data_IF_644695717518
#
_entry.id   IF_644695717518
#
_cell.length_a   1.000
_cell.length_b   1.000
_cell.length_c   1.000
_cell.angle_alpha   90.00
_cell.angle_beta   90.00
_cell.angle_gamma   90.00
#
_symmetry.space_group_name_H-M   'P 1'
#
loop_
_entity.id
_entity.type
_entity.pdbx_description
1 polymer ?
#
# COMPACT_ATOMS: atom_id res chain seq x y z
N UNK A 1 -3.38 14.44 -16.97
CA UNK A 1 -2.78 13.46 -16.09
C UNK A 1 -3.52 12.98 -14.96
N UNK A 2 -3.51 11.19 -15.48
CA UNK A 2 -3.89 10.50 -13.52
C UNK A 2 -3.07 10.78 -12.53
N UNK A 3 -3.59 11.44 -11.67
CA UNK A 3 -3.40 11.10 -10.26
C UNK A 3 -3.64 9.86 -9.67
N UNK A 4 -3.03 9.14 -8.76
CA UNK A 4 -2.48 7.82 -8.13
C UNK A 4 -2.28 8.03 -6.67
N UNK A 5 -3.63 8.18 -5.93
CA UNK A 5 -3.33 7.94 -4.21
C UNK A 5 -2.92 6.83 -4.12
N UNK A 6 -1.89 6.28 -3.13
CA UNK A 6 -1.75 5.15 -2.64
C UNK A 6 -1.24 5.48 -1.15
N UNK A 7 -1.77 4.50 -0.61
CA UNK A 7 -1.99 4.45 0.66
C UNK A 7 -1.67 2.80 1.43
N UNK A 8 -1.21 3.07 2.36
CA UNK A 8 -0.76 1.95 3.29
C UNK A 8 -0.62 1.65 4.73
N UNK A 9 -1.65 1.14 5.07
CA UNK A 9 -2.12 1.49 6.70
C UNK A 9 -1.69 0.54 6.89
N UNK A 10 -0.83 0.68 8.03
CA UNK A 10 -0.18 -0.47 9.21
C UNK A 10 -0.82 -0.30 10.36
N UNK A 11 0.05 -1.23 11.21
CA UNK A 11 -0.95 -1.20 12.55
C UNK A 11 -0.43 0.30 13.35
N UNK A 12 0.68 0.65 13.17
CA UNK A 12 1.01 1.70 13.81
C UNK A 12 0.89 3.14 13.01
N UNK A 13 1.32 3.04 12.00
CA UNK A 13 1.25 3.91 11.01
C UNK A 13 0.07 3.94 9.65
N UNK A 14 -0.56 5.22 9.05
CA UNK A 14 -0.63 5.68 7.84
C UNK A 14 0.01 6.05 7.39
N UNK A 15 0.78 5.73 6.18
CA UNK A 15 1.44 6.51 5.17
C UNK A 15 0.83 6.75 3.57
N UNK A 16 0.86 7.42 3.07
CA UNK A 16 0.48 8.12 1.80
C UNK A 16 0.95 8.95 1.08
N UNK A 17 0.47 8.66 -0.33
CA UNK A 17 1.59 9.20 -1.27
C UNK A 17 0.50 9.88 -2.34
N UNK A 18 0.43 10.93 -3.33
CA UNK A 18 0.00 11.52 -4.32
C UNK A 18 0.58 11.37 -5.39
N UNK A 19 1.17 10.78 -6.71
CA UNK A 19 1.78 10.21 -7.51
C UNK A 19 1.15 11.02 -8.84
N UNK A 20 1.37 11.75 -10.11
CA UNK A 20 1.11 12.06 -11.19
C UNK A 20 1.73 11.02 -12.27
N UNK A 21 2.20 10.44 -12.17
CA UNK A 21 3.13 9.50 -13.30
C UNK A 21 4.56 9.71 -13.38
N UNK A 22 4.63 10.99 -13.35
CA UNK A 22 6.08 11.45 -12.91
C UNK A 22 6.97 11.63 -11.82
N UNK A 23 5.86 11.81 -10.52
CA UNK A 23 6.82 12.11 -9.48
C UNK A 23 5.58 12.17 -8.14
N UNK A 24 6.23 12.50 -7.15
CA UNK A 24 5.26 12.63 -5.53
C UNK A 24 4.87 14.13 -5.53
N UNK A 25 3.48 14.49 -6.01
CA UNK A 25 2.82 15.94 -5.38
C UNK A 25 2.97 16.42 -4.00
N UNK A 26 2.52 15.07 -3.72
CA UNK A 26 2.69 15.37 -2.02
C UNK A 26 3.04 13.73 -0.98
N UNK A 27 3.30 14.42 0.13
CA UNK A 27 3.45 12.71 1.01
C UNK A 27 3.10 12.75 2.22
N UNK A 28 2.91 11.98 3.11
CA UNK A 28 2.72 12.29 4.31
C UNK A 28 2.14 10.58 4.94
N UNK A 29 2.20 10.84 6.73
CA UNK A 29 2.33 9.84 7.26
C UNK A 29 0.90 10.78 8.79
N UNK A 30 0.29 9.35 9.13
CA UNK A 30 -0.35 10.18 10.58
C UNK A 30 -0.15 8.43 11.19
N UNK A 31 -0.52 8.37 12.56
CA UNK A 31 -0.76 7.44 13.61
C UNK A 31 -1.37 6.81 13.12
N UNK A 32 -1.66 5.12 13.24
CA UNK A 32 -3.31 4.84 13.09
C UNK A 32 -4.38 5.60 13.45
N UNK A 33 -4.59 5.33 14.75
CA UNK A 33 -4.90 6.18 15.88
C UNK A 33 -5.78 7.32 15.59
N UNK A 34 -4.98 7.66 14.60
CA UNK A 34 -5.37 9.44 14.29
C UNK A 34 -5.94 9.57 12.92
N UNK A 35 -5.92 8.84 12.19
CA UNK A 35 -6.75 8.17 10.62
C UNK A 35 -7.73 9.62 9.94
N UNK A 36 -8.36 10.18 11.26
CA UNK A 36 -9.19 10.83 10.84
C UNK A 36 -8.25 12.52 10.43
N UNK A 37 -7.42 12.51 10.96
CA UNK A 37 -6.25 14.03 10.09
C UNK A 37 -6.40 13.96 8.73
N UNK A 38 -6.19 12.95 8.36
CA UNK A 38 -6.05 12.67 7.08
C UNK A 38 -7.22 13.41 6.14
N UNK A 39 -8.42 13.91 6.19
CA UNK A 39 -8.99 14.27 5.98
C UNK A 39 -8.78 15.63 5.94
N UNK A 40 -7.66 16.15 6.55
CA UNK A 40 -7.24 17.60 6.45
C UNK A 40 -6.30 17.67 5.42
N UNK A 41 -5.11 16.41 5.50
CA UNK A 41 -4.64 16.78 4.91
C UNK A 41 -4.50 16.57 3.40
N UNK A 42 -5.65 15.77 3.19
CA UNK A 42 -6.23 15.68 1.64
C UNK A 42 -6.91 16.71 1.25
N UNK A 43 -7.08 17.57 2.09
CA UNK A 43 -7.95 18.77 1.91
C UNK A 43 -6.69 20.14 0.76
N UNK A 44 -7.83 20.14 -0.27
CA UNK A 44 -6.54 20.86 -1.49
C UNK A 44 -6.00 19.89 -2.45
N UNK A 45 -6.31 18.85 -2.05
CA UNK A 45 -5.33 17.93 -3.49
C UNK A 45 -6.37 17.68 -4.39
N UNK A 46 -5.66 17.59 -5.68
CA UNK A 46 -6.00 17.24 -6.65
C UNK A 46 -6.52 15.85 -6.59
N UNK A 47 -8.17 15.75 -6.71
CA UNK A 47 -8.95 14.26 -7.13
C UNK A 47 -7.72 13.46 -7.94
N UNK A 48 -7.94 12.65 -6.58
CA UNK A 48 -7.27 10.70 -7.48
C UNK A 48 -8.30 10.58 -8.82
N UNK A 49 -7.98 10.21 -9.38
CA UNK A 49 -8.22 9.32 -10.38
C UNK A 49 -8.19 7.77 -10.20
N UNK A 50 -7.13 7.69 -9.23
CA UNK A 50 -7.29 5.91 -8.94
C UNK A 50 -6.81 5.88 -7.52
N UNK A 51 -7.11 5.35 -6.30
CA UNK A 51 -6.87 4.85 -5.40
C UNK A 51 -6.15 3.64 -5.09
N UNK A 52 -5.01 3.11 -4.62
CA UNK A 52 -4.53 1.73 -4.27
C UNK A 52 -4.40 1.42 -2.90
N UNK A 53 -4.83 0.88 -2.11
CA UNK A 53 -4.12 0.44 -0.63
C UNK A 53 -4.22 -0.46 -0.37
N UNK A 54 -3.10 -0.97 0.57
CA UNK A 54 -2.27 -1.49 1.13
C UNK A 54 -3.08 -1.55 2.54
N UNK A 55 -3.57 -2.28 2.81
CA UNK A 55 -4.42 -2.10 4.46
C UNK A 55 -3.98 -3.90 5.12
N UNK A 56 -3.42 -3.61 6.55
CA UNK A 56 -2.54 -4.94 7.37
C UNK A 56 -3.54 -4.62 9.08
N UNK A 57 -4.32 -3.39 8.81
CA UNK A 57 -4.96 -2.78 10.27
C UNK A 57 -5.55 -3.45 10.52
N UNK A 58 -6.42 -4.19 9.72
CA UNK A 58 -8.39 -4.46 9.74
C UNK A 58 -9.44 -4.24 9.51
N UNK A 59 -10.39 -4.44 9.28
CA UNK A 59 -11.49 -4.02 9.37
C UNK A 59 -11.82 -2.65 9.55
N UNK A 60 -11.82 -1.95 11.05
CA UNK A 60 -11.99 -0.77 11.57
C UNK A 60 -10.92 0.04 10.53
N UNK A 61 -9.85 -0.34 10.87
CA UNK A 61 -9.31 0.97 9.40
C UNK A 61 -9.37 0.89 7.85
N UNK A 62 -10.21 0.07 7.61
CA UNK A 62 -10.64 -0.20 5.85
C UNK A 62 -11.94 0.68 6.22
N UNK A 63 -12.96 0.41 6.75
CA UNK A 63 -14.17 1.26 7.09
C UNK A 63 -13.82 2.88 7.39
N UNK A 64 -12.34 3.42 8.44
CA UNK A 64 -12.36 4.36 8.60
C UNK A 64 -11.56 5.22 6.99
N UNK A 65 -10.91 4.55 6.45
CA UNK A 65 -10.12 5.19 4.76
C UNK A 65 -11.63 5.22 3.94
N UNK A 66 -12.53 4.31 4.41
CA UNK A 66 -13.20 4.13 3.23
C UNK A 66 -14.12 5.38 3.32
N UNK A 67 -14.52 5.74 4.18
CA UNK A 67 -15.45 6.82 4.65
C UNK A 67 -15.01 8.02 4.48
N UNK A 68 -13.42 8.32 4.20
CA UNK A 68 -12.98 9.23 3.74
C UNK A 68 -12.53 9.06 2.23
N UNK A 69 -12.57 8.22 1.64
CA UNK A 69 -12.60 8.01 -0.07
C UNK A 69 -13.70 8.56 -0.44
N UNK A 70 -15.18 8.35 0.19
CA UNK A 70 -16.71 8.82 -0.14
C UNK A 70 -16.56 10.05 -0.96
N UNK A 71 -16.30 11.01 -0.39
CA UNK A 71 -15.86 11.92 -1.15
C UNK A 71 -15.76 12.33 -2.73
N UNK A 72 -14.93 10.93 -3.26
CA UNK A 72 -14.52 10.70 -4.85
C UNK A 72 -14.66 10.03 -5.09
N UNK A 73 -14.79 10.26 -6.51
CA UNK A 73 -15.48 9.18 -7.71
C UNK A 73 -14.64 8.28 -7.63
N UNK A 74 -13.42 8.24 -7.71
CA UNK A 74 -12.32 6.86 -7.73
C UNK A 74 -13.11 5.94 -6.75
N UNK A 75 -13.10 4.62 -6.87
CA UNK A 75 -13.02 3.08 -6.13
C UNK A 75 -11.80 2.97 -5.52
N UNK A 76 -11.43 3.03 -4.45
CA UNK A 76 -10.31 1.93 -4.10
C UNK A 76 -10.17 0.60 -4.17
N UNK A 77 -8.92 0.76 -4.63
CA UNK A 77 -8.60 -0.58 -5.34
C UNK A 77 -7.77 -1.57 -3.70
N UNK A 78 -8.33 -2.41 -3.24
CA UNK A 78 -7.47 -3.20 -1.63
C UNK A 78 -6.81 -4.21 -2.40
N UNK A 79 -5.09 -3.84 -1.87
CA UNK A 79 -4.64 -4.71 -1.93
C UNK A 79 -4.41 -5.94 -1.87
N UNK A 80 -4.33 -7.28 -2.70
CA UNK A 80 -4.19 -8.74 -1.30
C UNK A 80 -3.07 -9.55 -2.08
N UNK A 81 -2.39 -9.80 -1.62
CA UNK A 81 -1.42 -11.28 -1.89
C UNK A 81 -1.86 -12.29 -2.75
N UNK A 82 -1.49 -12.73 -4.14
CA UNK A 82 -2.24 -13.56 -4.90
C UNK A 82 -0.92 -14.64 -5.10
N UNK A 83 -1.44 -15.87 -5.84
CA UNK A 83 -0.23 -16.85 -6.29
C UNK A 83 0.86 -16.48 -7.15
N UNK A 84 0.62 -15.01 -7.71
CA UNK A 84 1.28 -14.78 -8.83
C UNK A 84 1.13 -13.64 -9.28
N UNK A 85 1.67 -12.56 -9.40
CA UNK A 85 1.76 -10.86 -10.04
C UNK A 85 2.94 -10.37 -10.43
N UNK A 86 3.14 -9.57 -11.48
CA UNK A 86 3.85 -8.47 -11.68
C UNK A 86 5.27 -9.35 -11.75
N UNK A 87 5.43 -11.17 -12.78
CA UNK A 87 6.72 -11.34 -12.30
C UNK A 87 6.81 -12.33 -10.95
N UNK A 88 6.15 -12.39 -9.48
CA UNK A 88 6.65 -12.90 -8.71
C UNK A 88 5.56 -13.63 -8.08
N UNK A 89 5.76 -14.60 -7.84
CA UNK A 89 5.35 -15.91 -7.37
C UNK A 89 5.38 -16.15 -6.21
N UNK A 90 4.27 -16.46 -5.36
CA UNK A 90 4.07 -16.56 -3.93
C UNK A 90 3.73 -18.05 -3.61
N UNK A 91 4.91 -18.72 -2.85
CA UNK A 91 4.62 -19.75 -2.33
C UNK A 91 4.32 -19.79 -0.90
N UNK A 92 3.75 -19.55 -0.10
CA UNK A 92 2.49 -19.99 0.56
C UNK A 92 1.33 -20.75 0.21
N UNK A 93 1.16 -21.77 1.04
CA UNK A 93 0.24 -22.86 0.64
C UNK A 93 -1.58 -21.90 0.59
N UNK A 94 -1.57 -20.54 1.40
CA UNK A 94 -2.78 -20.01 0.99
C UNK A 94 -1.68 -17.96 1.04
N UNK A 95 -1.90 -18.27 -0.08
CA UNK A 95 -1.32 -16.80 -0.74
C UNK A 95 -2.14 -15.27 -0.24
N UNK A 96 -3.05 -15.77 0.03
CA UNK A 96 -3.95 -14.61 0.76
C UNK A 96 -3.26 -14.33 2.41
N UNK A 97 -2.96 -14.94 2.93
CA UNK A 97 -2.14 -15.40 4.29
C UNK A 97 -1.12 -14.30 4.20
N UNK A 98 0.04 -13.95 3.32
CA UNK A 98 1.04 -12.88 3.37
C UNK A 98 0.41 -11.54 3.22
N UNK A 99 1.26 -10.55 3.87
CA UNK A 99 0.40 -9.09 4.10
C UNK A 99 0.65 -7.99 3.11
N UNK A 100 0.00 -7.48 2.35
CA UNK A 100 0.02 -6.89 1.31
C UNK A 100 0.96 -6.46 0.89
N UNK A 101 1.09 -5.31 2.39
CA UNK A 101 2.67 -4.80 2.37
C UNK A 101 3.96 -5.31 2.31
N UNK A 102 3.45 -6.98 2.75
CA UNK A 102 4.78 -7.94 2.05
C UNK A 102 5.26 -8.10 0.73
N UNK A 103 3.61 -8.20 0.45
CA UNK A 103 3.49 -8.86 -1.04
C UNK A 103 4.16 -7.48 -2.40
N UNK A 104 3.53 -6.16 -1.75
CA UNK A 104 3.97 -5.10 -2.40
C UNK A 104 5.24 -5.00 -2.39
N UNK A 105 6.32 -5.12 -1.18
CA UNK A 105 7.66 -4.95 -1.25
C UNK A 105 8.35 -5.46 -2.33
N UNK A 106 7.38 -7.18 -2.44
CA UNK A 106 8.52 -8.12 -2.75
C UNK A 106 8.78 -7.64 -4.36
N UNK A 107 6.98 -7.68 -5.10
CA UNK A 107 6.96 -6.98 -6.29
C UNK A 107 8.09 -6.05 -6.51
N UNK A 108 8.13 -4.92 -5.80
CA UNK A 108 8.64 -3.75 -5.75
C UNK A 108 10.28 -3.88 -6.44
N UNK A 109 10.51 -5.23 -5.34
CA UNK A 109 12.08 -5.48 -5.44
C UNK A 109 12.28 -6.47 -6.64
N UNK A 110 11.70 -7.02 -7.01
CA UNK A 110 11.72 -7.82 -8.44
C UNK A 110 11.60 -6.60 -9.21
N UNK A 111 10.74 -5.63 -9.74
CA UNK A 111 10.92 -4.82 -10.89
C UNK A 111 12.05 -3.86 -10.50
N UNK A 112 12.89 -3.96 -9.42
CA UNK A 112 14.16 -2.97 -9.36
C UNK A 112 15.75 -3.33 -10.24
N UNK A 113 15.32 -5.07 -9.78
CA UNK A 113 16.76 -5.51 -9.96
C UNK A 113 16.63 -6.78 -11.02
N UNK A 114 15.38 -7.54 -10.72
CA UNK A 114 15.20 -8.63 -11.21
C UNK A 114 16.17 -10.38 -10.83
N UNK A 115 16.36 -9.96 -9.62
CA UNK A 115 17.30 -11.04 -8.95
C UNK A 115 17.03 -11.14 -7.89
N UNK A 116 17.47 -12.63 -7.19
CA UNK A 116 17.26 -13.28 -5.53
C UNK A 116 17.96 -12.19 -4.92
N UNK A 117 17.17 -12.09 -4.01
CA UNK A 117 17.59 -11.11 -2.39
C UNK A 117 16.62 -10.99 -1.15
N UNK A 118 17.26 -10.71 -0.25
CA UNK A 118 16.60 -10.20 0.78
C UNK A 118 15.66 -9.07 1.21
N UNK A 119 14.11 -9.22 1.45
CA UNK A 119 13.49 -8.07 1.74
C UNK A 119 13.25 -7.96 3.08
N UNK A 120 13.81 -6.71 3.73
CA UNK A 120 13.85 -6.58 5.20
C UNK A 120 12.68 -5.24 4.92
N UNK A 121 11.41 -5.31 5.67
CA UNK A 121 10.52 -4.97 6.44
C UNK A 121 11.09 -3.75 7.55
N UNK A 122 11.12 -2.59 7.93
CA UNK A 122 11.32 -2.22 9.45
C UNK A 122 9.70 -1.35 9.33
N UNK A 123 9.22 -1.77 10.17
CA UNK A 123 7.84 -1.00 11.06
C UNK A 123 7.63 -1.66 12.52
N UNK A 124 6.82 -1.48 12.56
CA UNK A 124 5.92 -1.79 13.88
C UNK A 124 6.68 -3.16 14.50
N UNK A 125 6.56 -4.45 13.04
CA UNK A 125 7.92 -5.55 13.71
C UNK A 125 8.45 -5.32 12.72
N UNK A 126 9.47 -6.05 12.34
CA UNK A 126 10.54 -6.43 11.23
C UNK A 126 10.20 -7.88 10.72
N UNK A 127 10.29 -7.80 9.73
CA UNK A 127 9.65 -8.48 8.44
C UNK A 127 11.00 -9.06 7.91
N UNK A 128 11.33 -10.20 7.13
CA UNK A 128 12.37 -11.04 6.19
C UNK A 128 11.81 -11.49 5.19
N UNK A 129 11.85 -11.14 4.12
CA UNK A 129 11.10 -12.16 3.06
C UNK A 129 12.15 -12.26 2.14
N UNK A 130 12.18 -13.69 1.55
CA UNK A 130 13.72 -14.33 0.93
C UNK A 130 13.06 -14.17 -0.56
N UNK A 131 13.64 -13.72 -2.14
CA UNK A 131 12.75 -13.71 -2.86
C UNK A 131 14.12 -14.66 -3.76
N UNK A 132 13.34 -15.47 -4.59
CA UNK A 132 14.50 -16.00 -5.23
C UNK A 132 14.58 -15.70 -7.08
N UNK A 133 15.44 -16.02 -7.94
CA UNK A 133 14.99 -15.98 -9.55
C UNK A 133 14.84 -16.82 -9.68
N UNK A 134 14.86 -18.05 -9.15
CA UNK A 134 13.93 -19.59 -9.78
C UNK A 134 12.42 -19.74 -9.50
#
# INVERSE_FOLDING_TARGET
MINLLVVDSGNTRIKWGLHDGRGWLKQGAVAQSESALLGQEWQGLPEPARIMVSNVAGEPARAALSGLFSGWQATAQWISASAFQCGVRNYYADPSQLGSDRWTALIAAWAQQRQGCLVVNAGTAMTVDALSDT
#
